data_IF_537064829019
#
_entry.id   IF_537064829019
#
_cell.length_a   1.000
_cell.length_b   1.000
_cell.length_c   1.000
_cell.angle_alpha   90.00
_cell.angle_beta   90.00
_cell.angle_gamma   90.00
#
_symmetry.space_group_name_H-M   'P 1'
#
loop_
_entity.id
_entity.type
_entity.pdbx_description
1 polymer ?
#
# COMPACT_ATOMS: atom_id res chain seq x y z
N UNK A 1 6.49 -3.22 -9.32
CA UNK A 1 6.81 -1.96 -8.40
C UNK A 1 6.66 -1.30 -9.07
N UNK A 2 5.91 -0.49 -8.35
CA UNK A 2 5.05 0.95 -8.88
C UNK A 2 5.59 2.11 -8.33
N UNK A 3 6.05 3.16 -8.86
CA UNK A 3 6.41 4.55 -8.42
C UNK A 3 5.41 5.26 -9.07
N UNK A 4 5.10 5.97 -7.74
CA UNK A 4 4.26 7.55 -8.01
C UNK A 4 4.66 8.32 -7.19
N UNK A 5 4.88 9.52 -7.52
CA UNK A 5 5.32 10.61 -6.73
C UNK A 5 3.53 11.52 -6.36
N UNK A 6 3.28 11.70 -4.83
CA UNK A 6 2.66 12.11 -4.29
C UNK A 6 3.14 13.86 -4.02
N UNK A 7 2.86 14.60 -4.73
CA UNK A 7 3.40 16.38 -4.04
C UNK A 7 4.38 16.30 -3.83
N UNK A 8 5.17 15.93 -2.69
CA UNK A 8 6.91 15.87 -1.98
C UNK A 8 7.50 14.48 -1.39
N UNK A 9 6.94 13.39 -1.76
CA UNK A 9 7.32 11.78 -1.51
C UNK A 9 7.33 11.26 -2.70
N UNK A 10 7.80 9.88 -2.97
CA UNK A 10 8.32 9.59 -3.27
C UNK A 10 7.62 8.34 -2.75
N UNK A 11 6.56 7.57 -3.08
CA UNK A 11 5.70 6.09 -2.55
C UNK A 11 6.70 4.83 -3.46
N UNK A 12 6.95 3.90 -3.48
CA UNK A 12 7.05 2.23 -3.18
C UNK A 12 6.26 1.74 -3.24
N UNK A 13 5.58 0.94 -3.74
CA UNK A 13 4.44 -0.17 -3.54
C UNK A 13 4.60 -1.60 -3.98
N UNK A 14 4.43 -2.67 -3.78
CA UNK A 14 3.69 -3.68 -4.27
C UNK A 14 2.40 -4.26 -4.04
N UNK A 15 2.00 -4.88 -4.79
CA UNK A 15 0.53 -5.76 -3.90
C UNK A 15 1.29 -6.99 -4.76
N UNK A 16 0.62 -8.27 -3.77
CA UNK A 16 0.72 -9.63 -4.15
C UNK A 16 -0.48 -10.38 -3.74
N UNK A 17 -0.95 -10.70 -4.96
CA UNK A 17 -2.24 -12.09 -4.35
C UNK A 17 -1.81 -13.06 -4.41
N UNK A 18 -2.79 -14.30 -3.75
CA UNK A 18 -3.07 -15.52 -3.82
C UNK A 18 -4.16 -15.73 -3.21
N UNK A 19 -5.09 -17.38 -3.96
CA UNK A 19 -5.61 -17.58 -4.19
C UNK A 19 -6.47 -17.42 -2.15
N UNK A 20 -7.64 -16.72 -1.78
CA UNK A 20 -7.91 -16.69 -0.75
C UNK A 20 -6.68 -15.13 0.24
N UNK A 21 -5.63 -14.61 -0.53
CA UNK A 21 -4.94 -13.85 0.52
C UNK A 21 -4.82 -12.32 -0.36
N UNK A 22 -4.48 -11.69 0.15
CA UNK A 22 -3.92 -10.44 -0.65
C UNK A 22 -2.74 -9.78 0.76
N UNK A 23 -1.54 -9.67 -0.01
CA UNK A 23 -0.55 -8.63 1.12
C UNK A 23 -0.50 -7.51 0.06
N UNK A 24 0.09 -6.10 0.54
CA UNK A 24 0.36 -5.15 0.50
C UNK A 24 1.65 -4.49 1.00
N UNK A 25 2.81 -4.00 0.61
CA UNK A 25 3.78 -3.92 0.97
C UNK A 25 3.89 -1.98 0.24
N UNK A 26 4.16 -0.53 1.55
CA UNK A 26 3.89 0.76 0.94
C UNK A 26 5.02 1.45 1.50
N UNK A 27 6.00 1.49 1.09
CA UNK A 27 7.29 2.50 1.67
C UNK A 27 7.51 4.19 1.39
N UNK A 28 7.73 4.71 2.44
CA UNK A 28 7.97 5.78 1.81
C UNK A 28 8.91 6.41 2.63
N UNK A 29 10.38 6.92 1.52
CA UNK A 29 11.35 6.55 1.88
C UNK A 29 11.72 7.86 2.55
N UNK A 30 10.94 9.56 2.07
CA UNK A 30 11.05 10.50 2.73
C UNK A 30 10.50 10.67 3.94
N UNK A 31 9.50 9.89 4.29
CA UNK A 31 9.52 9.74 6.13
C UNK A 31 9.53 8.45 6.78
N UNK A 32 10.70 7.83 5.92
CA UNK A 32 11.37 6.69 7.04
C UNK A 32 10.31 5.82 7.76
N UNK A 33 9.26 5.89 6.70
CA UNK A 33 8.61 4.61 7.17
C UNK A 33 7.94 3.81 6.18
N UNK A 34 7.50 2.46 6.77
CA UNK A 34 7.26 1.58 5.41
C UNK A 34 5.79 1.07 6.07
N UNK A 35 4.92 0.73 5.64
CA UNK A 35 3.53 -0.74 6.10
C UNK A 35 3.34 -1.51 5.67
N UNK A 36 3.28 -2.57 5.60
CA UNK A 36 2.58 -4.70 5.30
C UNK A 36 1.42 -4.44 5.98
N UNK A 37 0.89 -4.90 4.87
CA UNK A 37 -0.62 -5.47 5.10
C UNK A 37 -0.42 -7.06 4.53
N UNK A 38 -1.64 -7.46 5.44
CA UNK A 38 -1.92 -8.65 4.89
C UNK A 38 -2.89 -9.44 5.24
N UNK A 39 -3.70 -9.80 4.78
CA UNK A 39 -5.50 -10.27 4.90
C UNK A 39 -5.46 -11.66 4.37
N UNK A 40 -6.57 -12.00 4.82
CA UNK A 40 -6.87 -13.53 4.27
C UNK A 40 -7.83 -13.56 3.52
N UNK A 41 -8.33 -12.37 2.67
CA UNK A 41 -9.51 -12.52 1.59
C UNK A 41 -8.12 -11.93 0.78
N UNK A 42 -8.79 -12.39 -0.54
CA UNK A 42 -8.30 -11.64 -1.62
C UNK A 42 -9.41 -9.89 -1.86
N UNK A 43 -8.34 -9.25 -1.80
CA UNK A 43 -9.10 -7.77 -2.31
C UNK A 43 -9.26 -7.20 -3.60
N UNK A 44 -9.27 -8.46 -4.65
CA UNK A 44 -9.58 -8.26 -5.80
C UNK A 44 -11.03 -7.76 -5.92
N UNK A 45 -12.09 -7.46 -4.93
CA UNK A 45 -13.47 -7.25 -4.70
C UNK A 45 -13.45 -5.53 -4.47
N UNK A 46 -12.51 -5.15 -3.65
CA UNK A 46 -12.67 -3.82 -3.57
C UNK A 46 -11.22 -3.04 -3.60
N UNK A 47 -11.08 -3.13 -5.13
CA UNK A 47 -9.29 -2.12 -5.51
C UNK A 47 -9.75 -1.25 -4.22
N UNK A 48 -8.05 -0.73 -4.08
CA UNK A 48 -7.60 0.01 -3.59
C UNK A 48 -8.06 0.26 -2.22
N UNK A 49 -8.86 -0.94 -1.77
CA UNK A 49 -9.01 -0.42 0.10
C UNK A 49 -8.09 -0.64 0.62
N UNK A 50 -6.65 -1.74 0.41
CA UNK A 50 -5.48 -2.51 1.25
C UNK A 50 -4.25 -0.73 0.90
N UNK A 51 -4.54 -0.44 -0.12
CA UNK A 51 -3.96 1.12 -0.89
C UNK A 51 -4.32 2.41 -0.07
N UNK A 52 -5.03 2.59 0.15
CA UNK A 52 -6.20 3.29 1.14
C UNK A 52 -6.03 3.07 2.61
N UNK A 53 -5.99 2.56 2.71
CA UNK A 53 -5.48 2.22 4.44
C UNK A 53 -4.17 2.35 4.89
N UNK A 54 -2.92 1.79 3.57
CA UNK A 54 -1.44 1.98 3.92
C UNK A 54 -1.24 3.01 3.92
N UNK A 55 -1.80 4.00 3.10
CA UNK A 55 -1.59 5.86 3.04
C UNK A 55 -1.96 6.28 4.32
N UNK A 56 -3.50 5.95 4.79
CA UNK A 56 -3.63 6.59 6.01
C UNK A 56 -2.90 5.96 7.17
N UNK A 57 -2.05 4.45 7.32
CA UNK A 57 -1.55 4.66 7.94
C UNK A 57 0.13 5.06 8.18
N UNK A 58 0.29 5.41 6.53
CA UNK A 58 1.81 6.22 6.61
C UNK A 58 1.09 7.78 7.26
N UNK A 59 0.65 7.94 7.65
CA UNK A 59 -0.41 9.68 7.28
C UNK A 59 0.01 10.04 5.99
N UNK A 60 -0.04 9.63 4.99
CA UNK A 60 -0.06 10.71 3.70
C UNK A 60 -1.27 10.73 3.03
N UNK A 61 -1.45 12.25 3.56
CA UNK A 61 -2.69 13.17 2.54
C UNK A 61 -2.85 12.32 1.65
N UNK A 62 -3.72 12.11 1.79
CA UNK A 62 -4.88 11.29 0.32
C UNK A 62 -4.99 12.03 -0.83
#
# INVERSE_FOLDING_TARGET
>A
MIERQTGNATLWWCIGQLIGFTATIMVGPGTNRAVVLVANYNDGLRPGLMDRTARQLLSLKV
#
